data_IF_081684393298
#
_entry.id   IF_081684393298
#
_cell.length_a   1.000
_cell.length_b   1.000
_cell.length_c   1.000
_cell.angle_alpha   90.00
_cell.angle_beta   90.00
_cell.angle_gamma   90.00
#
_symmetry.space_group_name_H-M   'P 1'
#
loop_
_entity.id
_entity.type
_entity.pdbx_description
1 polymer ?
#
# COMPACT_ATOMS: atom_id res chain seq x y z
N UNK A 1 21.35 -19.22 35.88
CA UNK A 1 20.88 -18.33 36.46
C UNK A 1 21.68 -17.19 36.01
N UNK A 2 21.60 -16.64 34.67
CA UNK A 2 21.88 -15.37 34.64
C UNK A 2 20.80 -14.66 34.43
N UNK A 3 21.06 -13.47 35.03
CA UNK A 3 19.85 -12.40 35.22
C UNK A 3 18.81 -12.24 33.95
N UNK A 4 17.56 -12.49 34.11
CA UNK A 4 16.60 -11.48 33.35
C UNK A 4 16.93 -10.46 33.28
N UNK A 5 17.43 -9.60 32.92
CA UNK A 5 17.41 -8.55 32.65
C UNK A 5 15.78 -8.09 32.79
N UNK A 6 15.42 -6.79 33.67
CA UNK A 6 13.78 -6.54 33.72
C UNK A 6 13.42 -6.26 32.34
N UNK A 7 12.51 -6.79 31.94
CA UNK A 7 11.69 -5.96 30.72
C UNK A 7 11.23 -5.41 31.49
N UNK A 8 11.76 -4.00 30.58
CA UNK A 8 11.09 -2.35 30.96
C UNK A 8 9.87 -2.67 30.27
N UNK A 9 8.71 -2.09 30.64
CA UNK A 9 7.54 -2.50 30.71
C UNK A 9 7.27 -1.58 29.00
N UNK A 10 7.05 -2.25 28.07
CA UNK A 10 6.83 -1.30 26.55
C UNK A 10 6.02 -0.32 27.26
N UNK A 11 6.54 0.89 26.32
CA UNK A 11 5.61 2.08 26.85
C UNK A 11 4.42 1.97 26.28
N UNK A 12 3.51 2.44 26.82
CA UNK A 12 1.94 2.77 25.67
C UNK A 12 2.42 3.80 24.99
N UNK A 13 1.05 2.87 23.41
CA UNK A 13 1.01 3.46 22.44
C UNK A 13 1.51 4.43 21.99
N UNK A 14 1.14 5.65 22.79
CA UNK A 14 1.04 6.63 22.31
C UNK A 14 2.44 7.74 22.78
N UNK A 15 3.36 6.89 23.62
CA UNK A 15 4.80 7.18 23.36
C UNK A 15 5.83 6.51 22.53
N UNK A 16 5.08 5.39 21.77
CA UNK A 16 6.12 4.91 20.48
C UNK A 16 6.81 6.62 19.75
N UNK A 17 7.79 5.94 19.50
CA UNK A 17 8.13 7.58 18.34
C UNK A 17 7.77 7.19 16.89
N UNK A 18 7.61 5.80 17.01
CA UNK A 18 7.46 5.66 15.72
C UNK A 18 5.57 6.08 15.27
N UNK A 19 4.60 6.13 16.59
CA UNK A 19 3.63 6.69 16.36
C UNK A 19 3.23 8.02 15.91
N UNK A 20 4.35 8.88 16.97
CA UNK A 20 4.34 10.42 16.74
C UNK A 20 4.98 10.67 15.18
N UNK A 21 5.70 9.70 14.42
CA UNK A 21 6.33 9.61 13.58
C UNK A 21 5.13 9.52 12.36
N UNK A 22 4.19 8.23 12.36
CA UNK A 22 3.45 7.98 11.86
C UNK A 22 1.96 9.06 11.40
N UNK A 23 1.73 9.53 12.43
CA UNK A 23 0.97 10.46 12.73
C UNK A 23 1.53 12.14 11.92
N UNK A 24 2.90 12.31 12.30
CA UNK A 24 3.12 13.41 11.62
C UNK A 24 2.71 13.31 10.28
N UNK A 25 3.59 11.91 9.24
CA UNK A 25 3.36 11.66 8.35
C UNK A 25 2.06 11.70 7.33
N UNK A 26 1.05 10.92 8.16
CA UNK A 26 -0.22 11.26 7.83
C UNK A 26 -1.10 11.91 8.17
N UNK A 27 -0.87 13.24 8.56
CA UNK A 27 -1.31 14.45 8.25
C UNK A 27 -0.65 15.45 7.62
N UNK A 28 0.74 15.24 6.89
CA UNK A 28 1.25 15.63 6.12
C UNK A 28 0.72 14.74 4.61
N UNK A 29 0.36 13.58 4.84
CA UNK A 29 -0.55 13.30 3.26
C UNK A 29 -1.82 13.83 3.31
N UNK A 30 -2.61 14.06 4.38
CA UNK A 30 -3.41 15.14 4.34
C UNK A 30 -3.68 16.48 3.73
N UNK A 31 -2.49 16.87 3.68
CA UNK A 31 -2.59 18.53 3.45
C UNK A 31 -1.90 17.74 1.56
N UNK A 32 -0.59 16.55 1.86
CA UNK A 32 -1.18 16.75 0.27
C UNK A 32 -1.99 16.48 -0.72
N UNK A 33 -3.42 15.60 -0.07
CA UNK A 33 -4.46 15.19 -0.57
C UNK A 33 -5.23 16.41 -1.06
N UNK A 34 -5.21 17.31 -0.24
CA UNK A 34 -6.40 18.78 -0.01
C UNK A 34 -5.72 19.49 -1.06
N UNK A 35 -4.35 19.60 -1.20
CA UNK A 35 -3.77 20.65 -2.18
C UNK A 35 -4.22 19.55 -3.53
N UNK A 36 -3.73 18.33 -3.70
CA UNK A 36 -3.85 17.94 -5.19
C UNK A 36 -5.57 18.11 -5.36
N UNK A 37 -6.90 18.14 -4.36
CA UNK A 37 -8.42 18.06 -4.63
C UNK A 37 -8.56 19.96 -4.93
N UNK A 38 -7.42 20.67 -4.42
CA UNK A 38 -7.55 22.18 -4.61
C UNK A 38 -7.79 22.92 -6.39
N UNK A 39 -6.76 21.74 -7.16
CA UNK A 39 -5.74 22.37 -7.92
C UNK A 39 -6.33 21.53 -9.19
N UNK A 40 -5.90 22.29 -10.47
CA UNK A 40 -7.16 22.65 -11.65
C UNK A 40 -6.61 21.02 -12.46
N UNK A 41 -7.27 20.82 -13.15
CA UNK A 41 -7.32 19.64 -14.15
C UNK A 41 -5.90 19.04 -14.71
N UNK A 42 -4.79 19.98 -14.69
CA UNK A 42 -3.24 19.47 -15.14
C UNK A 42 -3.03 18.54 -13.93
N UNK A 43 -3.09 18.25 -12.92
CA UNK A 43 -2.86 17.49 -12.02
C UNK A 43 -2.96 15.67 -12.88
N UNK A 44 -2.67 14.84 -12.87
CA UNK A 44 -3.23 13.39 -12.91
C UNK A 44 -4.01 13.13 -12.61
N UNK A 45 -5.36 12.70 -13.13
CA UNK A 45 -6.43 12.89 -12.75
C UNK A 45 -6.94 11.73 -11.91
N UNK A 46 -6.07 10.54 -11.61
CA UNK A 46 -5.82 9.34 -11.49
C UNK A 46 -5.12 9.56 -9.81
N UNK A 47 -4.66 10.77 -9.64
CA UNK A 47 -3.71 10.86 -8.49
C UNK A 47 -4.46 11.33 -7.37
N UNK A 48 -5.46 11.64 -7.64
CA UNK A 48 -6.40 11.99 -5.99
C UNK A 48 -7.01 10.90 -5.55
N UNK A 49 -7.85 9.97 -6.64
CA UNK A 49 -9.06 9.17 -5.57
C UNK A 49 -7.78 8.04 -5.38
N UNK A 50 -6.04 7.98 -5.27
CA UNK A 50 -5.33 6.80 -5.11
C UNK A 50 -4.58 7.02 -3.36
N UNK A 51 -4.41 8.64 -3.69
CA UNK A 51 -3.95 9.56 -2.58
C UNK A 51 -5.22 9.69 -1.17
N UNK A 52 -6.42 9.75 -1.65
CA UNK A 52 -7.24 9.81 -0.35
C UNK A 52 -7.68 8.21 -0.29
N UNK A 53 -7.55 7.18 -1.16
CA UNK A 53 -7.57 5.52 -0.60
C UNK A 53 -6.29 5.09 0.75
N UNK A 54 -5.28 6.47 0.36
CA UNK A 54 -3.93 5.63 1.22
C UNK A 54 -4.39 6.57 2.74
N UNK A 55 -5.36 7.79 2.53
CA UNK A 55 -5.62 8.48 3.64
C UNK A 55 -6.55 8.01 4.84
N UNK A 56 -7.69 7.19 3.39
CA UNK A 56 -8.46 6.21 4.46
C UNK A 56 -8.11 4.87 5.12
N UNK A 57 -6.67 4.03 4.13
CA UNK A 57 -6.49 3.31 4.97
C UNK A 57 -5.46 3.65 6.01
N UNK A 58 -4.99 4.79 5.96
CA UNK A 58 -4.02 4.96 6.63
C UNK A 58 -4.79 4.73 7.97
N UNK A 59 -5.64 6.18 8.46
CA UNK A 59 -6.74 6.17 9.35
C UNK A 59 -7.63 4.68 9.94
N UNK A 60 -7.02 3.71 9.24
CA UNK A 60 -7.93 2.16 9.60
C UNK A 60 -6.89 1.74 10.04
N UNK A 61 -5.22 1.87 9.56
CA UNK A 61 -4.55 1.44 9.98
C UNK A 61 -4.04 1.74 11.51
N UNK A 62 -4.32 3.03 11.65
CA UNK A 62 -4.07 3.55 13.38
C UNK A 62 -5.22 3.25 13.93
N UNK A 63 -6.36 2.57 13.67
CA UNK A 63 -7.33 1.88 14.33
C UNK A 63 -6.59 0.39 14.82
N UNK A 64 -6.13 -0.20 13.64
CA UNK A 64 -5.92 -1.33 13.94
C UNK A 64 -4.69 -2.07 15.11
N UNK A 65 -4.09 -0.63 14.71
CA UNK A 65 -2.66 -0.93 15.42
C UNK A 65 -2.99 -0.44 16.56
N UNK A 66 -4.35 0.08 17.42
CA UNK A 66 -4.13 0.29 18.82
C UNK A 66 -5.14 -0.64 19.32
N UNK A 67 -5.60 -1.40 18.56
CA UNK A 67 -6.53 -3.06 19.06
C UNK A 67 -5.57 -3.66 18.69
N UNK A 68 -4.05 -3.78 18.39
CA UNK A 68 -3.24 -4.41 18.44
C UNK A 68 -3.41 -5.83 17.39
N UNK A 69 -4.49 -5.74 16.50
CA UNK A 69 -5.03 -6.37 14.80
C UNK A 69 -3.64 -6.73 13.79
N UNK A 70 -2.24 -7.45 14.63
CA UNK A 70 -1.10 -7.31 14.08
C UNK A 70 -1.44 -7.97 12.32
N UNK A 71 -2.34 -9.06 12.28
CA UNK A 71 -2.57 -9.73 10.84
C UNK A 71 -3.00 -8.80 10.07
N UNK A 72 -4.30 -8.42 10.51
CA UNK A 72 -5.09 -7.35 9.44
C UNK A 72 -4.23 -5.51 9.47
N UNK A 73 -3.48 -5.59 10.24
CA UNK A 73 -2.57 -4.22 10.17
C UNK A 73 -1.48 -4.64 8.82
N UNK A 74 -0.97 -5.89 8.79
CA UNK A 74 -0.22 -6.00 7.78
C UNK A 74 -0.58 -6.11 6.80
N UNK A 75 -1.70 -6.61 6.45
CA UNK A 75 -2.56 -6.52 4.97
C UNK A 75 -2.96 -4.92 4.95
N UNK A 76 -3.61 -4.81 5.74
CA UNK A 76 -3.80 -3.13 4.80
C UNK A 76 -1.88 -2.07 5.00
N UNK A 77 -1.58 -2.50 5.77
CA UNK A 77 0.17 -1.50 5.59
C UNK A 77 0.14 -1.53 3.89
N UNK A 78 0.41 -3.63 3.47
CA UNK A 78 0.41 -3.42 2.17
C UNK A 78 -0.61 -3.13 1.02
N UNK A 79 -1.93 -2.79 1.52
CA UNK A 79 -2.44 -1.85 0.72
C UNK A 79 -1.99 -0.39 0.03
N UNK A 80 -1.68 0.17 1.45
CA UNK A 80 -0.96 1.60 1.37
C UNK A 80 0.16 1.52 0.83
N UNK A 81 1.05 0.45 0.98
CA UNK A 81 2.15 0.43 -0.08
C UNK A 81 2.24 0.44 -1.18
N UNK A 82 1.56 -0.72 -1.70
CA UNK A 82 1.17 -1.40 -3.20
C UNK A 82 0.44 0.11 -3.90
N UNK A 83 -0.72 1.01 -2.98
CA UNK A 83 -1.21 1.94 -3.47
C UNK A 83 0.06 3.15 -3.64
N UNK A 84 1.23 3.65 -2.63
CA UNK A 84 2.16 4.32 -2.54
C UNK A 84 2.89 3.99 -3.81
N UNK A 85 3.41 2.99 -4.24
CA UNK A 85 4.02 2.55 -5.47
C UNK A 85 3.38 2.82 -6.62
N UNK A 86 2.16 2.53 -6.51
CA UNK A 86 1.37 3.18 -7.73
C UNK A 86 1.43 4.35 -7.94
N UNK A 87 0.86 5.37 -6.98
CA UNK A 87 1.19 6.55 -7.54
C UNK A 87 2.57 7.62 -7.83
N UNK A 88 2.94 6.81 -7.05
CA UNK A 88 4.78 7.30 -7.27
C UNK A 88 5.14 7.00 -9.11
N UNK A 89 4.67 5.68 -9.51
CA UNK A 89 5.03 4.94 -11.03
C UNK A 89 4.15 5.88 -11.81
N UNK A 90 2.59 6.26 -11.46
CA UNK A 90 1.80 6.76 -12.41
C UNK A 90 2.88 8.23 -12.26
N UNK A 91 3.69 8.75 -11.31
CA UNK A 91 3.97 10.13 -11.33
C UNK A 91 5.19 9.82 -12.20
N UNK A 92 6.14 9.07 -13.00
CA UNK A 92 7.16 8.12 -13.99
C UNK A 92 7.05 8.95 -15.22
N UNK A 93 5.68 8.65 -15.72
CA UNK A 93 4.70 9.15 -16.53
C UNK A 93 3.39 9.31 -16.97
N UNK A 94 3.03 10.35 -16.44
CA UNK A 94 1.89 10.98 -16.53
C UNK A 94 0.97 10.80 -17.28
N UNK A 95 1.46 10.94 -18.71
CA UNK A 95 -0.22 10.87 -19.67
C UNK A 95 0.10 9.25 -19.46
N UNK A 96 1.01 8.61 -20.47
CA UNK A 96 0.62 7.17 -20.91
C UNK A 96 -0.18 6.38 -19.53
N UNK A 97 0.43 6.82 -18.49
CA UNK A 97 0.45 5.56 -17.20
C UNK A 97 -0.96 6.50 -16.76
N UNK A 98 -1.34 7.30 -16.84
CA UNK A 98 -2.63 7.70 -16.47
C UNK A 98 -3.96 7.17 -17.45
N UNK A 99 -4.01 7.04 -19.05
CA UNK A 99 -4.83 6.77 -19.98
C UNK A 99 -4.78 5.10 -19.37
N UNK A 100 -3.74 4.46 -19.23
CA UNK A 100 -3.54 3.29 -19.32
C UNK A 100 -4.24 2.91 -18.03
N UNK A 101 -4.11 3.50 -16.79
CA UNK A 101 -4.86 3.33 -15.66
C UNK A 101 -6.48 3.51 -15.67
N UNK A 102 -6.90 4.74 -16.93
CA UNK A 102 -8.32 4.39 -16.99
C UNK A 102 -8.79 3.47 -17.89
N UNK A 103 -8.04 3.13 -18.98
CA UNK A 103 -8.36 1.73 -19.62
C UNK A 103 -8.43 0.63 -18.74
N UNK A 104 -7.74 0.59 -17.57
CA UNK A 104 -8.01 -1.24 -16.62
C UNK A 104 -9.06 -0.44 -15.88
N UNK A 105 -9.47 0.28 -15.31
CA UNK A 105 -10.25 0.85 -14.71
C UNK A 105 -11.69 0.70 -15.77
N UNK A 106 -12.19 1.45 -16.59
CA UNK A 106 -13.08 0.85 -17.82
C UNK A 106 -13.19 -0.67 -17.77
N UNK A 107 -12.18 -1.39 -18.37
CA UNK A 107 -12.07 -2.70 -18.61
C UNK A 107 -13.06 -3.50 -17.49
N UNK A 108 -12.50 -3.01 -16.08
CA UNK A 108 -13.22 -4.05 -14.94
C UNK A 108 -14.27 -3.61 -14.93
N UNK A 109 -15.05 -2.68 -14.98
CA UNK A 109 -16.18 -2.65 -15.15
C UNK A 109 -16.84 -3.01 -15.92
N UNK A 110 -16.42 -3.03 -17.21
CA UNK A 110 -17.59 -3.60 -18.58
C UNK A 110 -17.23 -4.74 -18.18
N UNK A 111 -16.58 -5.88 -17.80
CA UNK A 111 -16.22 -7.16 -17.25
C UNK A 111 -17.27 -7.52 -16.25
N UNK A 112 -17.41 -6.24 -15.44
CA UNK A 112 -17.97 -6.53 -13.87
C UNK A 112 -19.53 -6.80 -14.48
N UNK A 113 -20.12 -6.52 -16.08
CA UNK A 113 -21.46 -6.22 -16.32
C UNK A 113 -21.61 -7.80 -16.89
N UNK A 114 -20.55 -8.42 -17.08
CA UNK A 114 -21.10 -10.16 -17.36
C UNK A 114 -20.02 -10.99 -16.57
N UNK A 115 -20.87 -11.20 -15.57
CA UNK A 115 -19.99 -12.40 -14.82
C UNK A 115 -20.53 -13.90 -14.79
N UNK A 116 -19.73 -14.88 -14.70
CA UNK A 116 -19.99 -16.21 -15.11
C UNK A 116 -19.17 -16.94 -14.19
N UNK A 117 -19.82 -17.75 -12.92
CA UNK A 117 -18.52 -18.55 -12.25
C UNK A 117 -19.22 -20.01 -12.88
N UNK A 118 -17.76 -20.17 -12.87
CA UNK A 118 -17.68 -22.24 -13.65
C UNK A 118 -17.09 -22.98 -12.26
N UNK A 119 -17.34 -24.01 -11.36
CA UNK A 119 -16.86 -24.66 -10.55
C UNK A 119 -16.65 -26.00 -11.26
N UNK A 120 -15.00 -26.87 -11.33
CA UNK A 120 -14.92 -28.28 -12.38
C UNK A 120 -16.25 -28.20 -13.13
N UNK A 121 -16.01 -26.97 -14.34
CA UNK A 121 -16.91 -27.05 -15.66
C UNK A 121 -18.27 -26.71 -15.46
N UNK A 122 -18.90 -27.04 -14.30
CA UNK A 122 -20.24 -26.55 -14.24
C UNK A 122 -20.59 -24.83 -13.81
N UNK A 123 -21.09 -24.07 -14.74
CA UNK A 123 -21.65 -22.67 -14.12
C UNK A 123 -22.53 -22.86 -13.50
N UNK A 124 -22.61 -22.30 -12.46
CA UNK A 124 -23.04 -22.09 -10.78
C UNK A 124 -23.48 -20.87 -10.90
N UNK A 125 -23.22 -19.77 -11.65
CA UNK A 125 -23.61 -18.48 -11.87
C UNK A 125 -23.64 -17.92 -12.91
N UNK A 126 -24.31 -17.16 -13.68
CA UNK A 126 -24.36 -16.08 -14.33
C UNK A 126 -25.00 -14.77 -14.29
N UNK A 127 -24.06 -13.89 -14.46
CA UNK A 127 -25.16 -12.26 -14.19
C UNK A 127 -24.51 -11.87 -16.01
N UNK A 128 -25.97 -11.54 -16.71
CA UNK A 128 -25.68 -10.71 -17.86
C UNK A 128 -27.22 -9.74 -18.18
N UNK A 129 -27.08 -8.27 -17.55
CA UNK A 129 -28.06 -7.62 -18.25
C UNK A 129 -28.66 -7.65 -19.15
N UNK A 130 -30.28 -7.36 -19.76
CA UNK A 130 -30.40 -7.09 -20.95
C UNK A 130 -29.67 -5.89 -21.58
N UNK A 131 -29.29 -6.13 -23.01
CA UNK A 131 -28.66 -5.50 -23.85
C UNK A 131 -27.36 -5.10 -23.43
N UNK A 132 -26.27 -5.58 -22.65
CA UNK A 132 -25.14 -5.72 -21.70
C UNK A 132 -23.91 -6.96 -23.03
N UNK A 133 -24.24 -7.44 -23.91
CA UNK A 133 -23.78 -7.61 -25.15
C UNK A 133 -23.81 -6.75 -26.24
N UNK A 134 -25.20 -5.69 -26.67
CA UNK A 134 -24.44 -4.78 -27.20
C UNK A 134 -23.76 -3.66 -27.04
N UNK A 135 -23.88 -3.34 -25.24
CA UNK A 135 -22.68 -1.97 -24.78
C UNK A 135 -21.29 -2.80 -25.08
N UNK A 136 -21.14 -3.52 -24.57
CA UNK A 136 -19.68 -4.10 -25.24
C UNK A 136 -19.32 -4.59 -26.35
N UNK A 137 -19.65 -4.18 -26.99
CA UNK A 137 -19.84 -4.38 -28.24
C UNK A 137 -19.42 -2.92 -28.91
N UNK A 138 -19.65 -1.68 -28.39
CA UNK A 138 -19.05 -0.50 -29.26
C UNK A 138 -17.47 -0.44 -29.04
N UNK A 139 -17.22 0.20 -30.46
CA UNK A 139 -15.87 0.25 -30.34
C UNK A 139 -14.68 0.48 -29.39
N UNK A 140 -15.08 1.87 -28.57
CA UNK A 140 -14.57 1.78 -27.60
C UNK A 140 -14.43 0.76 -26.35
N UNK A 141 -15.74 0.33 -25.92
CA UNK A 141 -15.52 -0.59 -25.18
C UNK A 141 -14.38 -2.16 -25.46
N UNK A 142 -14.74 -2.49 -27.01
CA UNK A 142 -13.91 -3.49 -27.74
C UNK A 142 -12.46 -3.09 -27.66
N UNK A 143 -11.84 -2.01 -27.52
CA UNK A 143 -10.72 -1.30 -27.56
C UNK A 143 -10.00 -1.64 -26.14
N UNK A 144 -11.03 -1.32 -24.81
CA UNK A 144 -10.47 -1.57 -23.61
C UNK A 144 -10.63 -2.92 -23.28
N UNK A 145 -11.07 -3.64 -23.93
CA UNK A 145 -11.73 -5.01 -23.60
C UNK A 145 -10.26 -5.90 -24.02
N UNK A 146 -9.68 -5.99 -25.38
CA UNK A 146 -8.99 -6.35 -26.04
C UNK A 146 -7.35 -6.09 -25.51
N UNK A 147 -7.30 -4.65 -24.92
CA UNK A 147 -6.17 -4.46 -24.54
C UNK A 147 -5.64 -5.05 -23.04
N UNK A 148 -6.48 -5.75 -22.64
CA UNK A 148 -6.75 -6.11 -21.33
C UNK A 148 -6.68 -7.82 -21.02
N UNK A 149 -6.80 -8.51 -22.53
CA UNK A 149 -6.86 -9.53 -23.03
C UNK A 149 -5.61 -10.15 -23.57
N UNK A 150 -5.59 -11.68 -23.09
CA UNK A 150 -4.01 -12.40 -23.49
C UNK A 150 -4.29 -12.54 -25.00
N UNK A 151 -3.46 -13.47 -25.73
CA UNK A 151 -3.17 -14.42 -26.66
C UNK A 151 -4.52 -15.10 -26.48
N UNK A 152 -4.30 -15.61 -25.28
CA UNK A 152 -5.21 -17.22 -25.28
C UNK A 152 -6.85 -16.89 -24.71
N UNK A 153 -6.95 -15.69 -25.07
CA UNK A 153 -8.03 -15.27 -24.47
C UNK A 153 -8.53 -14.69 -22.84
N UNK A 154 -7.26 -15.11 -22.37
CA UNK A 154 -7.71 -14.61 -20.76
C UNK A 154 -7.49 -13.09 -20.09
N UNK A 155 -8.24 -12.97 -19.23
CA UNK A 155 -7.88 -11.25 -18.61
C UNK A 155 -6.64 -11.29 -18.00
N UNK A 156 -5.91 -10.02 -18.74
CA UNK A 156 -4.62 -9.55 -17.99
C UNK A 156 -5.26 -8.82 -16.48
N UNK A 157 -4.94 -9.13 -15.83
CA UNK A 157 -5.44 -8.58 -14.13
C UNK A 157 -4.68 -7.51 -13.46
N UNK A 158 -3.64 -7.19 -14.60
CA UNK A 158 -2.59 -6.63 -13.80
C UNK A 158 -2.81 -4.68 -14.89
N UNK A 159 -2.55 -4.09 -13.85
CA UNK A 159 -2.79 -2.84 -14.70
C UNK A 159 -1.49 -2.05 -15.66
N UNK A 160 -0.50 -2.59 -14.84
CA UNK A 160 0.64 -2.38 -15.46
C UNK A 160 1.63 -3.82 -15.76
N UNK A 161 1.98 -3.95 -16.84
CA UNK A 161 3.16 -5.10 -17.51
C UNK A 161 4.19 -5.34 -16.50
N UNK A 162 4.68 -4.18 -15.76
CA UNK A 162 6.02 -4.56 -14.84
C UNK A 162 5.43 -4.95 -13.78
N UNK A 163 6.78 -5.40 -12.69
CA UNK A 163 6.19 -5.76 -11.42
C UNK A 163 6.48 -4.61 -10.49
N UNK A 164 6.33 -4.97 -9.29
CA UNK A 164 6.41 -3.88 -8.00
C UNK A 164 8.43 -3.53 -8.07
N UNK A 165 9.39 -4.61 -8.46
CA UNK A 165 10.54 -3.86 -8.61
C UNK A 165 11.00 -3.46 -9.96
N UNK A 166 10.31 -3.54 -11.03
CA UNK A 166 10.60 -2.51 -11.82
C UNK A 166 9.79 -1.55 -11.79
N UNK A 167 8.74 -1.40 -10.90
CA UNK A 167 8.17 -0.46 -10.89
C UNK A 167 8.99 0.80 -9.86
N UNK A 168 9.54 0.22 -8.70
CA UNK A 168 10.32 0.90 -8.07
C UNK A 168 12.00 1.11 -8.70
N UNK A 169 12.26 0.56 -9.52
CA UNK A 169 13.36 1.01 -10.59
C UNK A 169 13.50 2.00 -11.12
N UNK A 170 11.94 2.52 -12.12
CA UNK A 170 11.63 3.52 -12.66
C UNK A 170 11.26 4.18 -11.60
N UNK A 171 10.60 4.63 -10.79
CA UNK A 171 10.73 5.89 -9.85
C UNK A 171 12.27 6.02 -8.98
N UNK A 172 13.07 4.88 -8.67
CA UNK A 172 14.00 5.65 -8.32
C UNK A 172 14.97 6.16 -9.54
N UNK A 173 14.96 5.91 -10.40
CA UNK A 173 15.52 6.51 -11.58
C UNK A 173 15.10 7.77 -12.05
N UNK A 174 13.78 7.84 -11.89
CA UNK A 174 13.44 9.56 -12.43
C UNK A 174 13.59 10.59 -11.18
N UNK A 175 13.16 10.18 -9.80
CA UNK A 175 13.45 11.01 -9.05
C UNK A 175 14.59 10.89 -7.62
N UNK A 176 15.57 9.67 -7.80
CA UNK A 176 16.45 9.92 -6.99
C UNK A 176 16.24 8.87 -5.72
N UNK A 177 17.39 8.63 -5.41
CA UNK A 177 17.38 7.60 -4.19
C UNK A 177 16.88 8.43 -2.93
N UNK A 178 17.08 10.11 -2.75
CA UNK A 178 16.99 11.07 -1.43
C UNK A 178 15.19 10.88 -1.36
N UNK A 179 14.92 10.75 -2.36
CA UNK A 179 12.88 10.91 -2.32
C UNK A 179 12.97 9.23 -2.14
N UNK A 180 13.09 8.28 -2.87
CA UNK A 180 12.77 7.24 -2.76
C UNK A 180 13.04 5.87 -2.40
N UNK A 181 14.08 6.35 -1.22
CA UNK A 181 14.50 5.42 -0.57
C UNK A 181 13.74 4.57 0.20
N UNK A 182 12.73 5.17 0.68
CA UNK A 182 11.61 4.85 2.16
C UNK A 182 10.48 3.42 0.81
N UNK A 183 10.28 3.53 -0.32
CA UNK A 183 9.73 2.81 -1.05
C UNK A 183 10.29 1.36 -0.87
N UNK A 184 11.74 1.57 -1.01
CA UNK A 184 12.27 0.01 -0.94
C UNK A 184 12.18 -0.43 0.34
N UNK A 185 12.24 0.30 1.46
CA UNK A 185 11.87 -0.43 2.64
C UNK A 185 10.30 -1.52 2.72
N UNK A 186 9.21 -0.59 2.06
CA UNK A 186 8.07 -1.52 2.09
C UNK A 186 8.41 -2.70 1.32
N UNK A 187 9.03 -3.37 0.66
CA UNK A 187 9.34 -4.48 0.49
C UNK A 187 9.31 -5.65 1.37
N UNK A 188 9.53 -5.03 2.53
CA UNK A 188 9.22 -5.89 4.18
C UNK A 188 8.55 -6.33 4.68
N UNK A 189 7.41 -5.39 4.14
CA UNK A 189 5.82 -5.42 4.58
C UNK A 189 5.56 -6.61 3.60
N UNK A 190 5.94 -6.02 2.31
CA UNK A 190 5.08 -7.12 0.93
C UNK A 190 4.99 -8.19 1.46
N UNK A 191 6.30 -8.97 1.72
CA UNK A 191 6.69 -11.09 1.35
C UNK A 191 6.14 -11.18 3.25
N UNK A 192 5.36 -10.58 4.12
CA UNK A 192 4.79 -11.14 5.15
C UNK A 192 3.19 -11.07 5.04
N UNK A 193 3.19 -9.27 4.57
CA UNK A 193 1.49 -9.38 4.21
C UNK A 193 0.71 -10.37 2.89
N UNK A 194 1.84 -10.57 2.16
CA UNK A 194 1.04 -11.79 0.70
C UNK A 194 0.73 -13.01 1.53
N UNK A 195 1.87 -13.88 2.15
CA UNK A 195 1.59 -14.88 3.23
C UNK A 195 -0.13 -14.77 3.97
N UNK A 196 0.10 -13.55 4.51
CA UNK A 196 -1.20 -13.22 5.61
C UNK A 196 -2.28 -13.16 4.62
N UNK A 197 -2.17 -12.45 3.76
CA UNK A 197 -3.44 -12.00 2.56
C UNK A 197 -3.82 -13.54 2.15
N UNK A 198 -3.30 -14.46 1.85
CA UNK A 198 -3.56 -15.47 1.19
C UNK A 198 -3.63 -16.58 1.95
N UNK A 199 -3.82 -16.42 3.17
CA UNK A 199 -4.24 -17.22 4.37
C UNK A 199 -3.05 -18.00 4.45
N UNK A 200 -2.12 -18.30 4.22
CA UNK A 200 -1.51 -19.51 4.09
C UNK A 200 -1.25 -19.47 5.61
N UNK A 201 -0.67 -21.21 5.77
CA UNK A 201 0.00 -21.30 7.12
C UNK A 201 1.00 -20.52 7.77
N UNK A 202 2.08 -20.37 6.25
CA UNK A 202 2.86 -19.70 7.43
C UNK A 202 2.90 -18.02 7.81
N UNK A 203 2.06 -17.68 7.49
CA UNK A 203 1.33 -16.05 7.66
C UNK A 203 0.62 -15.96 8.27
N UNK A 204 -0.18 -17.44 8.88
CA UNK A 204 -0.93 -17.37 10.13
C UNK A 204 0.20 -18.03 11.69
N UNK A 205 0.96 -19.02 11.20
CA UNK A 205 2.23 -19.03 12.13
C UNK A 205 3.45 -17.64 12.38
N UNK A 206 3.49 -16.93 11.58
CA UNK A 206 3.96 -15.53 11.65
C UNK A 206 3.40 -14.65 12.24
N UNK A 207 2.10 -14.22 12.29
CA UNK A 207 0.42 -13.50 12.55
C UNK A 207 0.96 -13.99 14.35
N UNK A 208 1.07 -15.06 15.02
CA UNK A 208 1.14 -15.72 16.07
C UNK A 208 2.63 -15.32 16.75
N UNK A 209 3.49 -15.22 15.93
CA UNK A 209 4.84 -15.47 16.11
C UNK A 209 5.82 -16.89 16.36
N UNK A 210 4.63 -17.56 16.11
CA UNK A 210 5.51 -19.23 16.61
C UNK A 210 6.91 -19.49 15.33
N UNK A 211 7.06 -18.12 14.36
CA UNK A 211 8.28 -18.36 13.51
C UNK A 211 9.41 -17.66 13.70
N UNK A 212 9.31 -16.94 14.94
CA UNK A 212 10.80 -16.62 15.50
C UNK A 212 11.78 -17.48 16.14
N UNK A 213 12.79 -17.11 15.21
CA UNK A 213 13.77 -18.32 15.07
C UNK A 213 14.78 -18.12 16.44
N UNK A 214 14.71 -19.25 17.83
CA UNK A 214 15.37 -19.20 19.05
C UNK A 214 14.78 -18.45 19.91
N UNK A 215 13.04 -18.21 19.69
CA UNK A 215 12.26 -17.59 20.65
C UNK A 215 10.96 -18.21 20.45
N UNK A 216 11.10 -19.70 20.79
CA UNK A 216 9.17 -20.31 21.11
C UNK A 216 8.48 -18.94 21.64
N UNK A 217 7.40 -18.99 21.91
CA UNK A 217 6.23 -18.49 22.33
C UNK A 217 5.68 -19.48 23.22
N UNK A 218 6.02 -18.64 24.56
CA UNK A 218 5.59 -20.32 25.82
C UNK A 218 4.51 -19.58 26.80
N UNK A 219 3.84 -18.11 26.07
CA UNK A 219 2.80 -17.43 26.87
C UNK A 219 2.10 -16.73 25.94
N UNK A 220 1.18 -16.13 26.52
CA UNK A 220 -0.06 -15.24 26.01
C UNK A 220 0.67 -13.63 26.42
N UNK A 221 1.36 -13.73 27.40
CA UNK A 221 2.45 -12.20 27.29
C UNK A 221 3.20 -12.10 26.18
N UNK A 222 4.26 -13.38 26.09
CA UNK A 222 4.84 -13.58 24.86
C UNK A 222 4.46 -12.94 23.55
N UNK A 223 3.25 -13.65 23.16
CA UNK A 223 2.24 -13.34 21.79
C UNK A 223 2.04 -11.83 21.96
N UNK A 224 1.98 -11.21 23.04
CA UNK A 224 1.78 -9.25 23.09
C UNK A 224 2.85 -8.72 23.06
N UNK A 225 3.84 -9.63 23.66
CA UNK A 225 5.11 -8.53 23.01
C UNK A 225 5.82 -8.84 21.72
N UNK A 226 5.70 -9.53 20.97
CA UNK A 226 5.74 -10.07 19.61
C UNK A 226 5.23 -9.28 19.03
N UNK A 227 3.13 -8.61 19.05
CA UNK A 227 2.55 -8.73 18.15
C UNK A 227 3.31 -7.08 18.27
N UNK A 228 3.20 -5.90 19.73
CA UNK A 228 3.88 -4.62 19.67
C UNK A 228 5.40 -4.59 18.99
N UNK A 229 6.00 -5.13 19.19
CA UNK A 229 7.22 -5.09 18.57
C UNK A 229 7.51 -5.40 17.12
N UNK A 230 6.56 -6.20 16.57
CA UNK A 230 5.91 -6.24 14.64
C UNK A 230 5.19 -5.20 14.58
N UNK A 231 4.38 -4.71 15.16
CA UNK A 231 3.86 -3.45 14.69
C UNK A 231 3.84 -2.19 14.99
N UNK A 232 5.10 -1.91 15.89
CA UNK A 232 6.02 -0.84 15.50
C UNK A 232 7.02 -0.71 14.60
N UNK A 233 7.70 -2.00 13.79
CA UNK A 233 8.67 -2.23 13.07
C UNK A 233 7.43 -2.00 11.68
N UNK A 234 6.47 -2.24 11.28
CA UNK A 234 5.32 -2.52 10.49
C UNK A 234 5.10 -0.57 10.56
N UNK A 235 4.49 -0.33 11.32
CA UNK A 235 4.85 1.38 11.55
C UNK A 235 5.42 2.10 10.96
N UNK A 236 7.30 1.81 11.30
CA UNK A 236 8.23 2.49 10.67
C UNK A 236 8.11 2.15 9.23
N UNK A 237 7.84 0.88 8.77
CA UNK A 237 8.02 0.48 7.25
C UNK A 237 6.91 1.79 6.53
N UNK A 238 5.80 1.68 7.29
CA UNK A 238 4.46 2.47 6.35
C UNK A 238 4.87 3.46 6.86
N UNK A 239 5.62 4.56 7.67
CA UNK A 239 5.77 6.22 7.64
C UNK A 239 7.36 5.93 6.77
N UNK A 240 8.29 5.12 6.65
CA UNK A 240 8.79 5.05 5.25
C UNK A 240 8.46 5.20 3.90
N UNK A 241 7.59 4.67 3.91
CA UNK A 241 6.82 4.61 2.15
C UNK A 241 5.95 5.68 2.03
N UNK A 242 5.64 6.22 3.04
CA UNK A 242 4.48 7.13 2.98
C UNK A 242 5.27 8.49 3.10
N UNK A 243 6.61 9.05 3.97
CA UNK A 243 7.73 10.05 3.45
C UNK A 243 7.77 9.92 2.05
N UNK A 244 8.20 8.71 1.33
CA UNK A 244 9.00 8.73 0.24
C UNK A 244 7.76 9.22 -0.75
N UNK A 245 6.50 8.94 -0.71
CA UNK A 245 5.18 8.58 -1.51
C UNK A 245 5.18 10.52 -1.27
N UNK A 246 4.89 11.11 -0.22
CA UNK A 246 5.10 12.51 -0.26
C UNK A 246 6.20 13.52 -0.65
N UNK A 247 7.21 13.30 -0.68
CA UNK A 247 8.36 13.84 -1.12
C UNK A 247 8.52 13.35 -2.24
N UNK A 248 7.92 12.08 -3.38
CA UNK A 248 8.07 12.30 -4.47
C UNK A 248 6.41 13.11 -5.21
N UNK A 249 5.62 13.53 -4.69
CA UNK A 249 4.29 13.70 -4.94
C UNK A 249 4.50 15.82 -4.77
N UNK A 250 5.19 15.83 -3.79
CA UNK A 250 5.84 17.36 -3.52
C UNK A 250 6.87 17.65 -4.79
N UNK A 251 7.30 17.27 -5.12
CA UNK A 251 8.21 17.50 -6.12
C UNK A 251 7.83 17.62 -7.36
N UNK A 252 6.38 17.41 -7.57
CA UNK A 252 6.12 17.26 -8.95
C UNK A 252 4.64 18.24 -8.98
N UNK A 253 4.34 18.41 -7.33
CA UNK A 253 3.30 19.23 -7.17
C UNK A 253 4.12 20.48 -6.88
N UNK A 254 5.51 21.01 -6.67
CA UNK A 254 6.13 21.80 -6.85
C UNK A 254 5.88 22.73 -5.12
N UNK A 255 6.14 22.27 -4.02
CA UNK A 255 5.82 22.06 -2.62
C UNK A 255 6.98 21.32 -1.98
N UNK A 256 7.59 22.46 -2.15
CA UNK A 256 9.30 21.90 -1.28
C UNK A 256 9.28 22.03 0.38
N UNK A 257 8.33 23.11 1.19
CA UNK A 257 7.87 23.61 2.07
C UNK A 257 6.74 21.50 2.67
N UNK A 258 6.53 21.04 1.63
CA UNK A 258 5.77 19.57 2.26
C UNK A 258 7.22 18.42 1.82
N UNK A 259 8.03 18.70 1.02
CA UNK A 259 9.11 17.50 1.03
C UNK A 259 9.69 17.82 1.92
N UNK A 260 10.48 19.21 2.55
CA UNK A 260 11.31 19.25 3.58
C UNK A 260 10.79 19.05 4.89
N UNK A 261 9.06 18.95 5.23
CA UNK A 261 8.31 18.98 6.40
C UNK A 261 8.13 17.50 6.27
N UNK A 262 8.41 16.30 5.37
CA UNK A 262 8.54 14.86 5.56
C UNK A 262 9.64 14.57 5.82
N UNK A 263 10.98 15.16 5.63
CA UNK A 263 12.23 14.61 5.60
C UNK A 263 12.44 15.02 7.07
N UNK A 264 12.24 16.47 7.65
CA UNK A 264 12.27 16.45 9.08
C UNK A 264 11.71 15.48 9.69
N UNK A 265 10.45 15.59 9.92
CA UNK A 265 9.50 14.43 10.57
C UNK A 265 10.43 12.78 10.56
N UNK A 266 11.41 12.20 9.53
CA UNK A 266 11.80 11.35 10.33
C UNK A 266 13.03 11.64 10.97
N UNK A 267 13.93 12.81 10.79
CA UNK A 267 15.01 12.87 11.62
C UNK A 267 14.49 12.97 13.27
N UNK A 268 13.33 14.02 13.23
CA UNK A 268 13.22 14.08 14.63
C UNK A 268 12.47 13.03 15.56
N UNK A 269 12.26 11.54 14.82
CA UNK A 269 12.00 10.18 14.80
C UNK A 269 12.89 9.96 15.50
N UNK A 270 14.43 9.74 14.97
CA UNK A 270 15.83 9.06 14.90
C UNK A 270 16.12 10.27 16.17
N UNK A 271 16.32 11.32 16.02
CA UNK A 271 16.75 12.06 16.97
C UNK A 271 16.11 11.72 18.84
N UNK A 272 14.76 11.50 18.55
CA UNK A 272 14.47 10.89 19.45
C UNK A 272 14.76 9.13 19.76
N UNK A 273 14.92 8.67 19.45
CA UNK A 273 15.94 7.35 19.52
C UNK A 273 17.12 7.06 19.35
N UNK A 274 17.36 8.05 19.69
CA UNK A 274 19.09 8.25 19.81
C UNK A 274 20.05 8.22 19.04
N UNK A 275 19.36 8.09 17.72
CA UNK A 275 20.64 7.68 16.58
C UNK A 275 20.60 8.48 15.61
#
# INVERSE_FOLDING_TARGET
MDSVEELESDPPLHEWPEWDWFDQITDLLKRTVRSICDRDMSTPAPLYPLLDSIDESADSLAMLIRLQRLRDSYVLSRVIYETAVNVCFLLVDPGPLSERAYSHARQKSLRNLTRAIKVAGTLIFKFEPEGAKQFLNQSTHKTWLTEFTSKSGREITSWTPENVQQRLDAIYLKFGESKTRGLAFGLLIYRNASEIAHGTLFGTLFSWGAMEVGHPLCSKDDIGKFRRKELRHMMKLVSYSLESLIRVVSSVMDEPDVDVAAANARTAYYERRGM
#
